data_IF_562119562866
#
_entry.id   IF_562119562866
#
_cell.length_a   1.000
_cell.length_b   1.000
_cell.length_c   1.000
_cell.angle_alpha   90.00
_cell.angle_beta   90.00
_cell.angle_gamma   90.00
#
_symmetry.space_group_name_H-M   'P 1'
#
loop_
_entity.id
_entity.type
_entity.pdbx_description
1 polymer ?
#
# COMPACT_ATOMS: atom_id res chain seq x y z
N UNK A 1 12.63 2.09 5.57
CA UNK A 1 13.11 0.98 3.59
C UNK A 1 12.45 1.80 2.63
N UNK A 2 12.97 2.48 1.86
CA UNK A 2 12.93 2.94 0.64
C UNK A 2 12.02 1.69 -0.35
N UNK A 3 10.36 2.38 -0.67
CA UNK A 3 9.23 1.77 -1.14
C UNK A 3 9.72 1.60 -2.31
N UNK A 4 9.97 0.81 -3.51
CA UNK A 4 9.56 1.19 -5.05
C UNK A 4 8.58 1.25 -5.30
N UNK A 5 7.37 2.07 -5.62
CA UNK A 5 6.41 2.39 -5.60
C UNK A 5 5.86 3.88 -6.56
N UNK A 6 5.68 3.92 -7.46
CA UNK A 6 5.15 5.10 -8.41
C UNK A 6 4.10 5.83 -7.35
N UNK A 7 4.63 7.21 -7.37
CA UNK A 7 3.58 7.99 -6.73
C UNK A 7 3.43 8.10 -5.58
N UNK A 8 4.23 7.16 -4.46
CA UNK A 8 3.84 6.69 -3.03
C UNK A 8 3.97 7.84 -2.62
N UNK A 9 3.67 7.87 -1.21
CA UNK A 9 3.50 9.09 -0.55
C UNK A 9 3.83 8.78 1.19
N UNK A 10 4.49 9.13 1.10
CA UNK A 10 5.27 8.45 3.30
C UNK A 10 4.72 9.83 3.95
N UNK A 11 3.52 9.07 5.19
CA UNK A 11 3.03 9.79 6.17
C UNK A 11 3.47 9.21 7.22
N UNK A 12 4.76 9.37 7.61
CA UNK A 12 4.86 8.57 8.82
C UNK A 12 5.53 7.00 8.97
N UNK A 13 4.73 6.71 9.64
CA UNK A 13 4.98 5.00 9.62
C UNK A 13 4.01 4.26 8.29
N UNK A 14 3.38 5.46 7.88
CA UNK A 14 2.50 4.78 6.70
C UNK A 14 2.90 5.44 5.44
N UNK A 15 2.68 4.21 4.31
CA UNK A 15 2.87 4.63 2.89
C UNK A 15 1.72 4.52 1.91
N UNK A 16 1.24 5.51 1.56
CA UNK A 16 0.49 5.45 0.32
C UNK A 16 0.68 4.96 -0.33
N UNK A 17 0.12 3.40 -1.02
CA UNK A 17 0.33 3.07 -2.37
C UNK A 17 -0.87 3.49 -3.45
N UNK A 18 -0.05 4.88 -3.89
CA UNK A 18 -0.74 4.98 -5.32
C UNK A 18 -1.24 4.14 -6.15
N UNK A 19 -2.73 3.80 -6.47
CA UNK A 19 -3.07 3.34 -7.77
C UNK A 19 -3.25 3.98 -8.80
N UNK A 20 -2.84 2.88 -9.68
CA UNK A 20 -3.08 3.46 -11.25
C UNK A 20 -4.44 4.93 -11.56
N UNK A 21 -4.27 5.33 -12.41
CA UNK A 21 -5.02 6.94 -12.55
C UNK A 21 -4.94 7.52 -11.08
N UNK A 22 -3.82 7.73 -10.41
CA UNK A 22 -4.09 8.14 -9.18
C UNK A 22 -4.81 7.81 -8.41
N UNK A 23 -5.36 6.66 -7.95
CA UNK A 23 -6.10 5.72 -7.08
C UNK A 23 -7.74 5.93 -7.48
N UNK A 24 -8.02 6.08 -8.90
CA UNK A 24 -9.42 6.34 -9.07
C UNK A 24 -9.95 4.77 -8.76
N UNK A 25 -11.35 4.51 -9.09
CA UNK A 25 -11.50 3.46 -9.22
C UNK A 25 -11.31 2.80 -10.71
N UNK A 26 -11.00 1.80 -11.13
CA UNK A 26 -11.29 0.59 -9.73
C UNK A 26 -9.74 0.23 -9.04
N UNK A 27 -8.91 1.37 -9.46
CA UNK A 27 -7.28 1.00 -9.19
C UNK A 27 -6.77 1.25 -7.47
N UNK A 28 -8.05 2.51 -6.91
CA UNK A 28 -7.69 2.57 -5.61
C UNK A 28 -6.28 2.85 -4.73
N UNK A 29 -6.14 3.70 -3.83
CA UNK A 29 -5.16 3.57 -3.35
C UNK A 29 -5.20 2.47 -2.48
N UNK A 30 -3.76 2.09 -1.54
CA UNK A 30 -4.23 1.08 -0.41
C UNK A 30 -2.80 1.50 0.44
N UNK A 31 -2.62 1.16 1.70
CA UNK A 31 -1.95 1.74 2.63
C UNK A 31 -1.24 1.08 3.15
N UNK A 32 0.24 0.84 2.97
CA UNK A 32 1.12 0.31 4.01
C UNK A 32 1.60 0.94 5.11
N UNK A 33 1.31 0.18 6.42
CA UNK A 33 1.34 0.59 8.06
C UNK A 33 2.74 -0.14 8.11
N UNK A 34 4.02 0.32 8.62
CA UNK A 34 4.51 -0.28 9.43
C UNK A 34 4.55 0.22 10.59
N UNK A 35 4.06 -0.49 11.80
CA UNK A 35 4.49 -0.52 13.49
C UNK A 35 5.62 -1.63 13.74
N UNK A 36 6.09 -1.72 14.96
CA UNK A 36 7.11 -1.90 15.29
C UNK A 36 7.31 -3.09 15.47
N UNK A 37 6.33 -4.33 15.47
CA UNK A 37 6.46 -5.43 15.35
C UNK A 37 6.02 -5.92 14.07
N UNK A 38 4.80 -5.44 13.56
CA UNK A 38 4.22 -5.93 12.42
C UNK A 38 3.96 -4.46 11.49
N UNK A 39 4.14 -5.44 10.10
CA UNK A 39 3.29 -4.51 8.71
C UNK A 39 2.02 -5.01 8.29
N UNK A 40 0.81 -4.24 8.09
CA UNK A 40 -0.06 -4.01 8.04
C UNK A 40 -0.50 -3.65 6.57
N UNK A 41 -1.13 -4.52 5.38
CA UNK A 41 -1.67 -3.72 4.31
C UNK A 41 -3.37 -3.57 4.43
N UNK A 42 -3.56 -1.92 4.26
CA UNK A 42 -5.20 -1.93 4.40
C UNK A 42 -5.55 -1.75 3.00
N UNK A 43 -6.85 -1.78 2.65
CA UNK A 43 -7.42 -2.29 1.22
C UNK A 43 -6.33 -2.51 -0.12
N UNK A 44 -6.08 -3.62 0.19
CA UNK A 44 -5.33 -4.04 -1.36
C UNK A 44 -6.28 -3.03 -2.69
N UNK A 45 -5.92 -2.35 -3.38
CA UNK A 45 -6.37 -2.26 -4.40
C UNK A 45 -5.94 -3.20 -5.89
N UNK A 46 -6.64 -3.25 -6.70
CA UNK A 46 -6.20 -4.05 -7.89
C UNK A 46 -4.98 -3.48 -8.58
N UNK A 47 -4.41 -2.05 -8.30
CA UNK A 47 -2.95 -1.75 -8.80
C UNK A 47 -2.08 -2.67 -7.76
N UNK A 48 -2.40 -2.98 -6.88
CA UNK A 48 -1.42 -4.36 -5.40
C UNK A 48 -1.72 -5.29 -6.03
N UNK A 49 -2.77 -5.75 -6.58
CA UNK A 49 -3.00 -7.19 -6.81
C UNK A 49 -1.84 -7.81 -8.31
N UNK A 50 -2.01 -6.53 -9.18
CA UNK A 50 -1.36 -6.74 -10.22
C UNK A 50 0.46 -6.29 -10.55
N UNK A 51 1.00 -5.71 -9.66
CA UNK A 51 2.27 -5.18 -8.83
C UNK A 51 2.31 -6.38 -8.07
N UNK A 52 1.71 -6.86 -7.27
CA UNK A 52 2.53 -7.32 -5.80
C UNK A 52 2.75 -6.18 -4.43
N UNK A 53 3.02 -6.64 -3.69
CA UNK A 53 3.55 -6.19 -2.71
C UNK A 53 4.51 -5.49 -2.29
N UNK A 54 4.89 -4.74 -1.94
CA UNK A 54 6.46 -3.96 -1.80
C UNK A 54 7.08 -4.21 -0.65
N UNK A 55 7.12 -5.02 -0.27
CA UNK A 55 7.47 -5.85 1.57
C UNK A 55 6.64 -7.08 1.96
N UNK A 56 7.31 -7.48 2.61
CA UNK A 56 6.74 -8.81 3.32
C UNK A 56 5.21 -8.15 4.61
N UNK A 57 4.25 -8.77 4.36
CA UNK A 57 3.00 -8.45 4.56
C UNK A 57 2.70 -9.09 5.80
N UNK A 58 2.51 -8.72 6.93
CA UNK A 58 1.89 -10.03 8.40
C UNK A 58 0.19 -9.61 8.36
N UNK A 59 -0.52 -8.81 7.66
CA UNK A 59 -1.71 -8.74 8.22
C UNK A 59 -1.93 -8.12 6.96
N UNK A 60 -3.38 -8.20 6.04
CA UNK A 60 -4.30 -7.52 5.52
C UNK A 60 -5.32 -7.05 6.05
N UNK A 61 -6.20 -5.64 6.08
CA UNK A 61 -7.20 -5.21 6.56
C UNK A 61 -8.01 -4.71 5.63
N UNK A 62 -9.54 -5.73 5.50
CA UNK A 62 -10.19 -4.46 4.61
C UNK A 62 -11.51 -4.11 5.44
N UNK A 63 -11.72 -2.87 5.09
CA UNK A 63 -12.94 -1.69 5.58
C UNK A 63 -14.18 -2.33 5.27
#
# INVERSE_FOLDING_TARGET
MKINWPDALELGPVTVLTGAERGKYPHGNSMLVRGAHQTILIDPSLTVAERGVPAPIDQVLLS
#
